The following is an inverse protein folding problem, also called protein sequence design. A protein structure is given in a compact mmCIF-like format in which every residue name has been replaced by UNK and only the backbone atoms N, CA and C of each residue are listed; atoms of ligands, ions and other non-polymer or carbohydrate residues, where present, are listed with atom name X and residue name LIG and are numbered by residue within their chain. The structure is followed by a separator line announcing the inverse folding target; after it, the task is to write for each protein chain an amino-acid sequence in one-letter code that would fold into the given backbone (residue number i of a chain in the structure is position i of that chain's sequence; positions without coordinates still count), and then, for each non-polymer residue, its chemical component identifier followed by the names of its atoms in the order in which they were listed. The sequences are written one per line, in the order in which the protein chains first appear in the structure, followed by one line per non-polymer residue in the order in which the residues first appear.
data_IF_010001435015
#
_entry.id   IF_010001435015
#
_cell.length_a   1.000
_cell.length_b   1.000
_cell.length_c   1.000
_cell.angle_alpha   90.00
_cell.angle_beta   90.00
_cell.angle_gamma   90.00
#
_symmetry.space_group_name_H-M   'P 1'
#
loop_
_entity.id
_entity.type
_entity.pdbx_description
1 polymer ?
#
# COMPACT_ATOMS: atom_id res chain seq x y z
N UNK A 1 -5.30 -42.38 -82.67
CA UNK A 1 -4.82 -41.45 -82.14
C UNK A 1 -5.92 -40.47 -82.50
N UNK A 2 -5.98 -39.59 -81.50
CA UNK A 2 -6.46 -38.08 -81.38
C UNK A 2 -7.59 -37.99 -80.81
N UNK A 3 -8.29 -37.23 -79.78
CA UNK A 3 -7.50 -36.47 -78.91
C UNK A 3 -8.73 -36.19 -77.89
N UNK A 4 -7.82 -35.79 -76.53
CA UNK A 4 -8.67 -35.57 -74.97
C UNK A 4 -9.32 -33.59 -75.39
N UNK A 5 -10.23 -33.21 -75.17
CA UNK A 5 -10.28 -32.12 -74.77
C UNK A 5 -9.93 -31.45 -73.44
N UNK A 6 -9.25 -30.84 -73.63
CA UNK A 6 -8.60 -29.52 -72.18
C UNK A 6 -9.64 -28.92 -71.34
N UNK A 7 -8.99 -29.25 -70.22
CA UNK A 7 -10.44 -28.74 -69.44
C UNK A 7 -9.89 -27.81 -68.67
N UNK A 8 -9.07 -26.42 -69.15
CA UNK A 8 -8.53 -25.12 -68.17
C UNK A 8 -9.50 -24.19 -68.07
N UNK A 9 -10.43 -24.33 -66.88
CA UNK A 9 -11.03 -23.28 -66.10
C UNK A 9 -10.01 -22.10 -65.74
N UNK A 10 -9.40 -21.04 -66.87
CA UNK A 10 -8.97 -19.88 -65.58
C UNK A 10 -9.93 -18.93 -65.11
N UNK A 11 -9.81 -19.17 -63.56
CA UNK A 11 -10.11 -18.26 -62.80
C UNK A 11 -9.83 -16.46 -63.04
N UNK A 12 -10.30 -16.23 -63.54
CA UNK A 12 -10.23 -14.82 -63.93
C UNK A 12 -10.31 -14.13 -62.05
N UNK A 13 -9.09 -13.63 -61.90
CA UNK A 13 -8.95 -12.97 -60.90
C UNK A 13 -9.54 -11.97 -60.99
N UNK A 14 -10.82 -11.17 -60.00
CA UNK A 14 -11.70 -9.97 -59.87
C UNK A 14 -10.28 -9.16 -58.85
N UNK A 15 -9.86 -8.07 -59.69
CA UNK A 15 -9.13 -6.98 -59.03
C UNK A 15 -9.60 -6.66 -57.88
N UNK A 16 -9.13 -6.45 -56.78
CA UNK A 16 -9.71 -5.87 -55.55
C UNK A 16 -10.69 -4.50 -55.63
N UNK A 17 -11.69 -4.60 -56.03
CA UNK A 17 -11.94 -2.97 -55.95
C UNK A 17 -11.31 -2.43 -55.00
N UNK A 18 -10.94 -0.83 -55.52
CA UNK A 18 -10.15 0.08 -54.52
C UNK A 18 -12.29 0.66 -53.76
N UNK A 19 -11.57 0.02 -52.35
CA UNK A 19 -11.88 0.24 -51.16
C UNK A 19 -11.45 2.26 -51.33
N UNK A 20 -12.76 3.14 -51.70
CA UNK A 20 -12.49 4.45 -51.08
C UNK A 20 -11.68 4.77 -49.87
N UNK A 21 -11.26 5.77 -49.95
CA UNK A 21 -10.13 6.52 -48.51
C UNK A 21 -11.93 6.55 -47.10
N UNK A 22 -12.86 6.82 -47.70
CA UNK A 22 -13.94 6.75 -46.41
C UNK A 22 -13.92 5.83 -45.89
N UNK A 23 -13.83 4.82 -46.25
CA UNK A 23 -13.60 3.15 -45.36
C UNK A 23 -12.73 3.20 -44.27
N UNK A 24 -11.87 3.62 -43.89
CA UNK A 24 -10.60 3.80 -43.11
C UNK A 24 -11.03 4.71 -42.08
N UNK A 25 -12.07 5.99 -42.35
CA UNK A 25 -12.14 7.10 -41.36
C UNK A 25 -12.75 6.90 -39.98
N UNK A 26 -13.66 5.54 -40.34
CA UNK A 26 -15.14 5.47 -39.21
C UNK A 26 -14.27 4.62 -38.45
N UNK A 27 -13.47 3.80 -38.95
CA UNK A 27 -12.63 2.44 -38.09
C UNK A 27 -11.38 3.56 -36.89
N UNK A 28 -10.72 4.49 -37.65
CA UNK A 28 -9.89 4.96 -36.95
C UNK A 28 -10.55 6.21 -36.11
N UNK A 29 -11.59 6.85 -36.16
CA UNK A 29 -12.55 7.68 -35.29
C UNK A 29 -12.81 7.13 -33.81
N UNK A 30 -13.19 5.64 -34.45
CA UNK A 30 -13.65 4.98 -32.91
C UNK A 30 -12.25 4.33 -32.18
N UNK A 31 -11.40 4.10 -33.09
CA UNK A 31 -9.99 3.54 -32.12
C UNK A 31 -9.83 4.60 -31.06
N UNK A 32 -9.80 6.01 -31.93
CA UNK A 32 -9.00 7.08 -31.36
C UNK A 32 -9.84 7.55 -30.00
N UNK A 33 -11.37 7.75 -30.17
CA UNK A 33 -12.61 8.04 -29.13
C UNK A 33 -12.59 6.84 -28.25
N UNK A 34 -12.31 5.20 -28.55
CA UNK A 34 -11.88 4.37 -27.56
C UNK A 34 -10.72 4.60 -26.27
N UNK A 35 -9.88 4.58 -27.06
CA UNK A 35 -8.33 4.75 -26.37
C UNK A 35 -8.31 6.00 -25.52
N UNK A 36 -9.07 7.19 -26.25
CA UNK A 36 -9.18 8.82 -25.67
C UNK A 36 -10.12 8.72 -23.90
N UNK A 37 -11.22 7.59 -24.49
CA UNK A 37 -11.96 7.41 -23.33
C UNK A 37 -11.42 6.40 -22.23
N UNK A 38 -10.32 5.49 -22.70
CA UNK A 38 -9.76 4.73 -22.02
C UNK A 38 -8.63 5.47 -21.14
N UNK A 39 -7.81 6.57 -21.61
CA UNK A 39 -7.20 7.11 -20.86
C UNK A 39 -7.75 7.97 -19.82
N UNK A 40 -8.63 8.72 -20.22
CA UNK A 40 -9.80 9.33 -19.05
C UNK A 40 -10.06 8.57 -17.99
N UNK A 41 -10.60 7.48 -18.16
CA UNK A 41 -11.03 5.83 -17.29
C UNK A 41 -9.51 5.85 -16.54
N UNK A 42 -8.99 5.49 -17.25
CA UNK A 42 -7.74 5.07 -16.33
C UNK A 42 -7.25 6.24 -15.72
N UNK A 43 -6.53 7.91 -15.94
CA UNK A 43 -6.95 8.97 -15.11
C UNK A 43 -7.83 8.95 -14.09
N UNK A 44 -9.03 8.98 -14.24
CA UNK A 44 -10.15 8.99 -13.39
C UNK A 44 -9.90 7.45 -12.23
N UNK A 45 -9.77 6.39 -12.34
CA UNK A 45 -9.38 5.52 -11.80
C UNK A 45 -8.39 5.65 -11.06
N UNK A 46 -7.38 6.00 -11.72
CA UNK A 46 -5.93 6.32 -10.49
C UNK A 46 -6.01 7.02 -9.53
N UNK A 47 -6.78 8.86 -9.89
CA UNK A 47 -6.99 9.26 -8.79
C UNK A 47 -8.08 9.23 -7.56
N UNK A 48 -9.14 7.74 -7.59
CA UNK A 48 -9.85 7.10 -6.76
C UNK A 48 -9.43 6.13 -6.22
N UNK A 49 -8.63 5.80 -6.73
CA UNK A 49 -8.04 4.43 -6.13
C UNK A 49 -6.38 4.46 -5.44
N UNK A 50 -5.98 5.59 -5.74
CA UNK A 50 -4.82 6.29 -5.27
C UNK A 50 -5.06 7.73 -4.70
N UNK A 51 -6.15 8.09 -3.95
CA UNK A 51 -6.00 9.37 -3.22
C UNK A 51 -4.76 9.39 -2.20
N UNK A 52 -3.34 9.43 -2.39
CA UNK A 52 -2.18 9.45 -1.91
C UNK A 52 -2.67 10.55 -1.46
N UNK A 53 -2.58 11.15 -0.14
CA UNK A 53 -1.73 12.31 0.66
C UNK A 53 0.05 12.29 0.25
N UNK A 54 0.20 12.50 -0.68
CA UNK A 54 2.08 12.47 -0.83
C UNK A 54 2.50 12.51 0.72
N UNK A 55 3.75 11.94 0.98
CA UNK A 55 4.36 12.39 1.87
C UNK A 55 5.14 13.22 1.70
N UNK A 56 5.31 14.37 2.23
CA UNK A 56 6.01 16.08 2.10
C UNK A 56 6.88 16.04 3.02
N UNK A 57 7.51 17.37 2.43
CA UNK A 57 8.90 17.69 3.47
C UNK A 57 8.14 18.85 3.96
N UNK A 58 7.56 18.69 5.62
CA UNK A 58 7.46 20.17 5.81
C UNK A 58 8.43 21.02 6.52
N UNK A 59 8.09 22.15 7.26
CA UNK A 59 8.68 23.56 7.27
C UNK A 59 9.99 22.25 8.46
N UNK A 60 11.12 23.24 8.81
CA UNK A 60 11.74 22.94 10.25
C UNK A 60 11.67 23.17 11.29
N UNK A 61 11.23 21.97 12.04
CA UNK A 61 10.83 21.96 13.37
C UNK A 61 11.81 22.91 14.13
N UNK A 62 10.81 24.14 14.95
CA UNK A 62 11.09 25.14 15.70
C UNK A 62 12.26 24.59 16.71
N UNK A 63 11.87 23.57 17.21
CA UNK A 63 12.65 23.03 18.39
C UNK A 63 12.99 21.22 18.43
N UNK A 64 14.21 20.72 18.44
CA UNK A 64 14.32 19.41 18.85
C UNK A 64 13.06 18.54 19.12
N UNK A 65 13.02 16.94 18.88
CA UNK A 65 12.11 16.47 18.98
C UNK A 65 12.86 15.69 20.32
N UNK A 66 14.20 16.05 21.24
CA UNK A 66 14.74 15.26 22.08
C UNK A 66 13.83 14.18 22.90
N UNK A 67 13.00 14.61 23.29
CA UNK A 67 12.40 13.77 24.60
C UNK A 67 11.68 12.43 24.68
N UNK A 68 11.82 11.94 23.60
CA UNK A 68 11.44 10.61 23.47
C UNK A 68 12.38 9.56 22.69
N UNK A 69 13.65 9.19 22.87
CA UNK A 69 14.53 8.12 22.38
C UNK A 69 13.85 7.14 22.19
N UNK A 70 12.70 6.80 22.16
CA UNK A 70 11.92 5.02 21.60
C UNK A 70 11.64 4.96 20.77
N UNK A 71 10.53 6.38 20.40
CA UNK A 71 9.31 6.11 19.64
C UNK A 71 10.09 5.85 18.41
N UNK A 72 9.60 5.33 17.23
CA UNK A 72 9.52 4.65 15.67
C UNK A 72 9.44 5.92 14.82
N UNK A 73 9.74 6.63 14.26
CA UNK A 73 9.03 7.01 12.78
C UNK A 73 8.85 6.30 11.60
N UNK A 74 7.20 5.95 11.27
CA UNK A 74 6.85 5.41 10.26
C UNK A 74 6.65 6.26 9.15
N UNK A 75 6.51 6.39 7.84
CA UNK A 75 6.81 7.01 6.65
C UNK A 75 4.90 6.63 6.40
N UNK A 76 4.11 7.45 6.44
CA UNK A 76 2.57 6.87 5.99
C UNK A 76 2.49 6.82 4.54
N UNK A 77 2.27 5.82 3.48
CA UNK A 77 2.37 5.47 2.44
C UNK A 77 3.68 5.09 1.52
N UNK A 78 4.83 5.16 2.35
CA UNK A 78 5.97 5.49 1.96
C UNK A 78 6.98 4.43 0.61
N UNK A 79 6.19 3.53 1.15
CA UNK A 79 6.23 1.90 0.24
C UNK A 79 4.99 2.25 -1.28
N UNK A 80 4.57 2.93 -0.89
CA UNK A 80 3.23 3.00 -2.18
C UNK A 80 4.06 3.14 -3.43
N UNK A 81 4.68 4.23 -3.72
CA UNK A 81 5.41 4.72 -4.61
C UNK A 81 6.57 5.26 -4.88
N UNK A 82 7.48 4.77 -6.11
CA UNK A 82 8.81 4.84 -6.05
C UNK A 82 9.51 6.58 -5.66
N UNK A 83 8.63 7.36 -5.55
CA UNK A 83 8.79 8.92 -5.54
C UNK A 83 9.06 8.85 -4.07
N UNK A 84 7.81 7.82 -2.99
CA UNK A 84 8.04 7.89 -2.17
C UNK A 84 8.77 7.05 -1.28
N UNK A 85 9.33 6.08 -2.11
CA UNK A 85 10.35 5.28 -1.56
C UNK A 85 12.36 5.64 -1.53
N UNK A 86 11.75 6.69 -2.53
CA UNK A 86 13.41 8.08 -3.09
C UNK A 86 13.67 9.21 -1.71
N UNK A 87 12.17 8.86 -1.25
CA UNK A 87 12.39 10.07 -0.18
C UNK A 87 12.23 9.56 1.18
N UNK A 88 11.91 8.68 1.34
CA UNK A 88 12.37 7.87 3.03
C UNK A 88 13.71 7.18 2.61
N UNK A 89 14.30 6.66 1.84
CA UNK A 89 15.78 6.98 1.38
C UNK A 89 16.61 8.38 2.02
N UNK A 90 16.31 9.52 1.50
CA UNK A 90 16.89 10.56 1.74
C UNK A 90 16.97 10.99 3.53
N UNK A 91 16.28 10.44 3.64
CA UNK A 91 15.34 11.42 5.05
C UNK A 91 15.76 9.91 6.28
N UNK A 92 16.14 8.77 5.54
CA UNK A 92 16.35 7.84 6.85
C UNK A 92 15.61 7.18 7.76
N UNK A 93 14.45 7.00 7.11
CA UNK A 93 12.89 7.00 7.88
C UNK A 93 13.14 5.41 8.79
N UNK A 94 12.90 5.01 9.87
CA UNK A 94 12.70 3.73 10.95
C UNK A 94 12.03 2.69 9.79
N UNK A 95 10.89 3.09 9.75
CA UNK A 95 10.21 2.18 8.71
C UNK A 95 9.66 2.84 7.96
N UNK A 96 8.82 1.98 6.97
CA UNK A 96 7.98 2.22 5.72
C UNK A 96 6.71 1.53 5.72
N UNK A 97 5.79 2.27 5.55
CA UNK A 97 4.16 2.00 5.48
C UNK A 97 4.20 1.39 3.77
N UNK A 98 3.18 0.35 3.63
CA UNK A 98 2.97 -0.32 2.47
C UNK A 98 1.68 -0.10 2.30
N UNK A 99 0.94 0.08 1.68
CA UNK A 99 -1.06 0.09 1.40
C UNK A 99 -0.80 -1.46 0.48
N UNK A 100 -1.56 -2.33 0.89
CA UNK A 100 -1.50 -3.84 0.01
C UNK A 100 -2.47 -4.41 -0.18
N UNK A 101 -3.19 -4.53 -1.21
CA UNK A 101 -4.27 -5.29 -1.36
C UNK A 101 -3.98 -6.72 -2.23
N UNK A 102 -4.80 -7.76 -1.57
CA UNK A 102 -4.94 -9.05 -2.59
C UNK A 102 -5.73 -8.81 -4.00
N UNK A 103 -5.32 -8.49 -5.18
CA UNK A 103 -5.73 -7.80 -6.87
C UNK A 103 -5.26 -9.64 -7.39
N UNK A 104 -6.72 -10.14 -7.97
CA UNK A 104 -6.22 -10.91 -8.99
C UNK A 104 -5.72 -12.07 -8.65
N UNK A 105 -5.52 -12.45 -7.65
CA UNK A 105 -4.15 -13.71 -6.83
C UNK A 105 -2.65 -12.96 -6.48
N UNK A 106 -2.37 -11.42 -6.57
CA UNK A 106 -1.07 -11.28 -6.15
C UNK A 106 -1.45 -10.00 -5.08
N UNK A 107 -0.29 -9.34 -4.26
CA UNK A 107 -0.46 -8.29 -3.95
C UNK A 107 -0.19 -7.31 -4.76
N UNK A 108 -1.04 -6.14 -4.78
CA UNK A 108 -0.92 -4.78 -5.37
C UNK A 108 -0.78 -4.10 -4.40
N UNK A 109 0.14 -3.13 -4.51
CA UNK A 109 0.66 -1.82 -4.29
C UNK A 109 -1.16 -0.66 -3.93
N UNK A 110 -1.50 -0.98 -2.80
CA UNK A 110 -2.67 0.47 -3.09
C UNK A 110 -3.77 0.45 -2.06
N UNK A 111 -3.77 1.99 -1.52
CA UNK A 111 -4.72 1.84 -0.74
C UNK A 111 -6.35 1.55 -0.94
N UNK A 112 -6.87 1.70 -1.56
CA UNK A 112 -8.07 1.16 -1.99
C UNK A 112 -8.73 0.58 -3.03
N UNK A 113 -8.60 -0.83 -3.02
CA UNK A 113 -8.52 -2.17 -4.02
C UNK A 113 -9.63 -1.98 -5.18
N UNK A 114 -9.83 -2.16 -6.24
CA UNK A 114 -10.14 -2.12 -7.67
C UNK A 114 -11.54 -2.16 -7.48
N UNK A 115 -12.57 -2.74 -6.32
CA UNK A 115 -13.85 -3.87 -6.32
C UNK A 115 -14.75 -3.03 -7.26
N UNK A 116 -14.77 -1.68 -7.51
CA UNK A 116 -15.35 -1.29 -8.43
C UNK A 116 -15.43 -1.01 -9.94
N UNK A 117 -14.37 -2.05 -10.27
CA UNK A 117 -14.06 -2.18 -11.79
C UNK A 117 -14.37 -3.70 -11.77
N UNK A 118 -15.23 -3.94 -12.95
CA UNK A 118 -15.20 -5.35 -13.37
C UNK A 118 -13.83 -5.78 -13.98
N UNK A 119 -13.52 -7.22 -13.40
CA UNK A 119 -12.41 -7.80 -13.76
C UNK A 119 -11.84 -8.05 -14.79
N UNK A 120 -12.49 -8.04 -16.07
CA UNK A 120 -12.58 -8.01 -17.17
C UNK A 120 -11.65 -6.65 -17.88
N UNK A 121 -12.12 -5.67 -17.10
CA UNK A 121 -11.37 -3.90 -17.43
C UNK A 121 -10.08 -3.81 -16.52
N UNK A 122 -9.61 -4.98 -15.83
CA UNK A 122 -8.64 -4.21 -15.17
C UNK A 122 -6.82 -4.40 -15.85
N UNK A 123 -6.85 -5.20 -16.71
CA UNK A 123 -5.84 -5.23 -17.09
C UNK A 123 -6.06 -3.65 -18.20
N UNK A 124 -7.17 -3.17 -18.93
CA UNK A 124 -7.07 -1.90 -19.40
C UNK A 124 -6.75 -0.62 -18.28
N UNK A 125 -7.11 -0.76 -17.06
CA UNK A 125 -7.53 0.24 -16.73
C UNK A 125 -7.14 0.60 -14.99
N UNK A 126 -6.56 -0.75 -14.77
CA UNK A 126 -5.46 -0.68 -13.17
C UNK A 126 -4.99 -1.13 -13.85
N UNK A 127 -3.26 -0.29 -13.22
CA UNK A 127 -1.93 -0.76 -13.00
C UNK A 127 -1.54 -0.39 -12.38
N UNK A 128 -0.93 -0.93 -11.19
CA UNK A 128 -0.06 -0.50 -9.85
C UNK A 128 0.82 -1.72 -9.53
N UNK A 129 2.16 -1.31 -9.15
CA UNK A 129 3.01 -1.96 -8.61
C UNK A 129 2.57 -2.92 -7.63
N UNK A 130 3.65 -4.70 -7.56
CA UNK A 130 3.42 -5.56 -6.89
C UNK A 130 3.98 -5.30 -5.59
N UNK A 131 3.64 -6.04 -4.27
CA UNK A 131 4.03 -5.32 -3.70
C UNK A 131 6.23 -6.12 -3.43
N UNK A 132 6.29 -7.47 -4.56
CA UNK A 132 7.50 -8.30 -4.90
C UNK A 132 8.14 -6.59 -5.72
N UNK A 133 7.76 -5.51 -6.43
CA UNK A 133 8.69 -4.59 -7.05
C UNK A 133 8.71 -3.31 -6.41
N UNK A 134 7.73 -3.32 -5.07
CA UNK A 134 8.06 -2.52 -3.90
C UNK A 134 9.28 -2.48 -2.93
N UNK A 135 8.62 -4.19 -2.34
CA UNK A 135 10.42 -4.52 -1.79
C UNK A 135 11.39 -4.36 -2.33
N UNK A 136 11.78 -4.65 -3.40
CA UNK A 136 13.21 -4.68 -4.48
C UNK A 136 13.54 -3.42 -4.24
N UNK A 137 12.52 -2.05 -4.40
CA UNK A 137 12.99 -0.74 -4.19
C UNK A 137 13.13 -0.22 -2.66
N UNK A 138 12.80 -0.84 -2.17
CA UNK A 138 12.85 -0.84 -0.67
C UNK A 138 14.53 -0.26 -0.28
N UNK A 139 15.28 0.97 0.45
CA UNK A 139 16.76 0.69 1.06
C UNK A 139 16.78 -0.28 2.22
N UNK A 140 17.89 -0.52 1.91
CA UNK A 140 18.67 -1.26 2.66
C UNK A 140 18.35 -1.13 4.31
N UNK A 141 17.85 -1.57 5.32
CA UNK A 141 18.05 -1.94 6.55
C UNK A 141 17.01 -0.43 7.08
N UNK A 142 15.73 -0.68 6.16
CA UNK A 142 14.38 -0.02 6.66
C UNK A 142 13.51 -1.44 7.42
N UNK A 143 12.47 -0.71 8.37
CA UNK A 143 11.92 -1.81 8.60
C UNK A 143 10.34 -1.96 7.71
N UNK A 144 9.58 -2.66 7.38
CA UNK A 144 8.59 -2.51 6.71
C UNK A 144 7.04 -2.77 7.95
N UNK A 145 5.84 -1.90 7.16
CA UNK A 145 4.46 -1.81 8.28
C UNK A 145 3.59 -2.15 6.46
N UNK A 146 3.23 -3.32 6.56
CA UNK A 146 2.43 -3.76 5.31
C UNK A 146 0.82 -3.63 6.07
N UNK A 147 0.04 -2.68 6.04
CA UNK A 147 -1.20 -2.24 5.84
C UNK A 147 -2.30 -3.14 5.06
N UNK A 148 -2.63 -4.22 5.38
CA UNK A 148 -3.09 -4.75 4.48
C UNK A 148 -4.89 -4.92 4.46
N UNK A 149 -5.35 -3.64 3.29
CA UNK A 149 -6.74 -3.58 2.66
C UNK A 149 -7.30 -4.90 1.88
N UNK A 150 -6.82 -5.85 2.38
CA UNK A 150 -7.45 -7.12 2.13
C UNK A 150 -7.75 -8.23 3.04
N UNK A 151 -8.37 -9.04 3.05
CA UNK A 151 -8.51 -9.60 4.81
C UNK A 151 -8.79 -11.03 4.08
N UNK A 152 -8.47 -12.18 4.77
CA UNK A 152 -8.91 -13.78 5.33
C UNK A 152 -7.49 -14.22 4.56
N UNK A 153 -7.68 -15.65 4.49
CA UNK A 153 -6.16 -16.71 5.29
C UNK A 153 -5.69 -16.65 3.80
N UNK A 154 -6.11 -16.04 2.83
CA UNK A 154 -5.82 -16.14 0.90
C UNK A 154 -4.66 -15.10 1.33
N UNK A 155 -5.16 -13.66 1.90
CA UNK A 155 -3.87 -12.83 1.92
C UNK A 155 -2.72 -12.86 2.82
N UNK A 156 -3.45 -13.80 3.79
CA UNK A 156 -2.19 -14.16 4.86
C UNK A 156 -1.06 -14.78 3.94
N UNK A 157 -2.01 -16.32 3.78
CA UNK A 157 -0.43 -16.88 2.89
C UNK A 157 0.24 -16.37 1.50
N UNK A 158 0.02 -15.42 0.82
CA UNK A 158 0.33 -14.33 -0.27
C UNK A 158 1.59 -13.27 0.48
N UNK A 159 0.82 -12.73 1.45
CA UNK A 159 2.07 -11.86 2.73
C UNK A 159 3.33 -12.80 2.78
N UNK A 160 3.00 -13.77 2.93
CA UNK A 160 4.58 -15.03 3.89
C UNK A 160 5.29 -15.25 2.75
N UNK A 161 4.22 -15.72 1.46
CA UNK A 161 5.08 -15.98 -0.40
C UNK A 161 5.63 -14.56 -0.37
N UNK A 162 5.30 -13.52 -0.78
CA UNK A 162 6.31 -12.36 -0.50
C UNK A 162 7.61 -12.32 0.52
N UNK A 163 7.35 -12.06 1.70
CA UNK A 163 8.03 -12.28 2.30
C UNK A 163 9.57 -13.11 3.07
N UNK A 164 8.81 -14.62 2.73
CA UNK A 164 9.87 -15.74 2.31
C UNK A 164 10.66 -15.75 1.27
N UNK A 165 10.44 -14.94 0.25
CA UNK A 165 10.99 -14.45 -1.20
C UNK A 165 12.31 -13.64 -0.58
N UNK A 166 12.35 -12.63 0.02
CA UNK A 166 12.68 -11.27 -0.30
C UNK A 166 13.26 -10.51 1.09
N UNK A 167 14.08 -11.66 1.94
CA UNK A 167 15.14 -11.55 3.02
C UNK A 167 15.00 -10.97 4.07
N UNK A 168 15.78 -10.39 5.01
CA UNK A 168 15.54 -10.50 6.08
C UNK A 168 15.15 -8.99 6.71
N UNK A 169 13.93 -8.48 7.25
CA UNK A 169 13.87 -7.05 7.86
C UNK A 169 12.77 -7.29 8.80
N UNK A 170 12.38 -6.50 10.07
CA UNK A 170 11.35 -6.27 11.02
C UNK A 170 10.56 -6.03 9.96
N UNK A 171 8.82 -7.06 10.19
CA UNK A 171 8.00 -6.83 9.36
C UNK A 171 6.68 -6.79 10.22
N UNK A 172 6.15 -6.00 10.36
CA UNK A 172 4.64 -5.08 10.92
C UNK A 172 3.68 -5.52 9.76
N UNK A 173 2.59 -6.73 10.53
CA UNK A 173 1.70 -6.68 9.56
C UNK A 173 0.26 -5.79 9.92
N UNK A 174 0.03 -4.97 9.92
CA UNK A 174 -1.24 -4.36 9.91
C UNK A 174 -2.77 -4.73 9.38
N UNK A 175 -3.67 -4.57 9.86
CA UNK A 175 -5.08 -4.67 9.66
C UNK A 175 -6.08 -4.66 10.90
N UNK A 176 -7.14 -4.59 10.27
CA UNK A 176 -7.97 -4.37 11.04
C UNK A 176 -9.29 -5.43 11.30
N UNK A 177 -8.85 -6.66 10.34
CA UNK A 177 -9.47 -8.03 10.54
C UNK A 177 -8.09 -9.31 11.42
N UNK A 178 -8.95 -9.28 12.71
CA UNK A 178 -8.03 -10.39 13.79
C UNK A 178 -7.94 -11.76 12.99
N UNK A 179 -8.67 -11.85 12.59
CA UNK A 179 -8.51 -13.24 11.70
C UNK A 179 -7.14 -13.67 10.62
N UNK A 180 -7.19 -12.35 10.30
CA UNK A 180 -6.12 -12.28 8.77
C UNK A 180 -4.67 -12.22 9.75
N UNK A 181 -4.68 -11.45 10.54
CA UNK A 181 -3.53 -11.05 11.74
C UNK A 181 -3.20 -12.63 12.47
N UNK A 182 -3.93 -13.39 12.83
CA UNK A 182 -3.96 -14.77 13.28
C UNK A 182 -3.20 -15.92 12.31
N UNK A 183 -3.84 -15.65 11.02
CA UNK A 183 -3.02 -16.96 10.38
C UNK A 183 -1.50 -16.29 10.27
N UNK A 184 -1.59 -14.82 9.77
CA UNK A 184 -0.32 -14.38 9.50
C UNK A 184 0.57 -14.62 10.76
N UNK A 185 0.21 -14.51 11.99
CA UNK A 185 0.97 -14.90 13.12
C UNK A 185 1.42 -16.31 12.76
N UNK A 186 0.56 -17.45 12.55
CA UNK A 186 0.72 -18.56 12.84
C UNK A 186 2.02 -19.23 11.61
N UNK A 187 1.91 -18.18 10.32
CA UNK A 187 2.88 -19.17 9.25
C UNK A 187 3.67 -18.05 9.26
N UNK A 188 4.01 -16.69 10.28
CA UNK A 188 5.23 -15.89 10.19
C UNK A 188 5.05 -15.28 11.67
N UNK A 189 5.73 -16.34 12.64
CA UNK A 189 5.71 -16.08 14.03
C UNK A 189 6.45 -14.91 14.06
N UNK A 190 7.48 -14.50 13.39
CA UNK A 190 8.66 -13.75 14.33
C UNK A 190 7.92 -12.05 13.30
N UNK A 191 6.90 -12.00 12.73
CA UNK A 191 6.50 -10.92 12.14
C UNK A 191 5.33 -10.44 13.23
N UNK A 192 5.30 -9.03 14.27
CA UNK A 192 4.83 -8.08 14.52
C UNK A 192 3.58 -8.02 14.02
N UNK A 193 2.64 -8.29 14.61
CA UNK A 193 0.84 -8.33 14.58
C UNK A 193 0.41 -6.61 15.07
N UNK A 194 -0.36 -6.01 13.88
CA UNK A 194 -0.59 -4.59 14.55
C UNK A 194 -1.88 -4.47 13.91
N UNK A 195 -3.10 -4.26 15.32
CA UNK A 195 -4.29 -4.71 14.49
C UNK A 195 -4.63 -2.92 14.90
N UNK A 196 -5.00 -2.43 14.18
CA UNK A 196 -5.89 -0.81 14.00
C UNK A 196 -7.46 -1.04 14.51
N UNK A 197 -7.70 -0.96 15.45
CA UNK A 197 -8.95 -0.56 16.47
C UNK A 197 -9.89 0.74 15.93
N UNK A 198 -10.87 0.64 14.81
CA UNK A 198 -11.48 1.72 14.77
C UNK A 198 -12.23 2.31 15.31
N UNK A 199 -12.18 2.20 16.60
CA UNK A 199 -13.40 2.83 18.13
C UNK A 199 -13.01 2.04 18.96
N UNK A 200 -12.89 3.21 20.40
CA UNK A 200 -12.99 2.62 21.42
C UNK A 200 -13.31 1.56 22.13
N UNK A 201 -14.81 0.57 21.36
CA UNK A 201 -15.39 -0.31 21.47
C UNK A 201 -14.47 -1.18 21.16
N UNK A 202 -13.85 -1.25 20.07
CA UNK A 202 -13.30 -2.22 18.97
C UNK A 202 -11.73 -2.43 19.99
N UNK A 203 -11.31 -1.08 20.95
CA UNK A 203 -9.93 -1.66 21.73
C UNK A 203 -10.38 -1.92 22.81
N UNK A 204 -11.12 -2.15 23.58
CA UNK A 204 -11.96 -2.47 24.91
C UNK A 204 -12.30 -3.44 24.75
N UNK A 205 -12.85 -4.09 23.27
CA UNK A 205 -13.15 -5.50 23.36
C UNK A 205 -11.54 -6.04 22.76
N UNK A 206 -10.47 -5.69 22.68
CA UNK A 206 -9.65 -6.13 22.17
C UNK A 206 -8.37 -6.89 23.62
N UNK A 207 -8.72 -5.60 24.74
CA UNK A 207 -8.18 -5.73 26.03
C UNK A 207 -8.94 -6.17 26.64
N UNK A 208 -10.00 -7.12 26.41
CA UNK A 208 -10.53 -7.58 27.14
C UNK A 208 -10.17 -9.26 26.94
N UNK A 209 -9.22 -9.75 25.95
CA UNK A 209 -9.29 -10.62 25.38
C UNK A 209 -8.17 -11.01 26.05
N UNK A 210 -7.77 -12.95 26.62
CA UNK A 210 -6.78 -12.98 27.30
C UNK A 210 -6.65 -14.21 26.57
N UNK A 211 -5.63 -15.06 25.95
CA UNK A 211 -4.06 -14.05 25.61
C UNK A 211 -4.88 -12.96 24.18
N UNK A 212 -3.86 -12.32 24.26
CA UNK A 212 -4.09 -10.83 23.21
C UNK A 212 -3.69 -11.49 21.74
N UNK A 213 -4.39 -11.86 20.96
CA UNK A 213 -4.10 -12.25 19.73
C UNK A 213 -3.68 -11.17 19.04
N UNK A 214 -2.42 -10.59 19.20
CA UNK A 214 -1.62 -9.55 18.49
C UNK A 214 -0.94 -9.23 19.13
N UNK A 215 0.31 -8.33 18.81
CA UNK A 215 1.54 -8.06 19.58
C UNK A 215 1.51 -6.35 19.79
N UNK A 216 0.80 -5.90 18.80
CA UNK A 216 0.36 -4.36 18.55
C UNK A 216 -0.59 -3.64 18.13
N UNK A 217 -1.12 -2.47 18.40
CA UNK A 217 -2.12 -1.65 17.86
C UNK A 217 -1.53 -0.59 17.40
N UNK A 218 -2.41 -0.15 16.14
CA UNK A 218 -2.28 1.57 15.62
C UNK A 218 -3.36 2.03 16.23
N UNK A 219 -3.66 3.33 16.93
CA UNK A 219 -5.01 3.75 17.27
C UNK A 219 -4.88 5.36 16.37
N UNK A 220 -6.47 5.93 15.63
CA UNK A 220 -5.91 7.10 15.23
C UNK A 220 -6.14 8.06 16.69
N UNK A 221 -5.20 9.53 15.97
CA UNK A 221 -5.43 10.03 17.37
C UNK A 221 -6.36 10.77 17.80
N UNK A 222 -7.69 10.74 17.29
CA UNK A 222 -8.85 11.40 17.98
C UNK A 222 -8.99 10.13 19.53
N UNK A 223 -8.75 9.33 18.93
CA UNK A 223 -9.07 7.81 19.95
C UNK A 223 -8.02 7.79 20.84
N UNK A 224 -6.59 8.16 20.95
CA UNK A 224 -5.62 7.92 22.12
C UNK A 224 -5.79 9.34 23.09
N UNK A 225 -5.10 8.80 24.20
CA UNK A 225 -4.82 9.52 25.14
C UNK A 225 -3.81 9.08 25.85
N UNK A 226 -3.12 9.42 26.85
CA UNK A 226 -2.18 9.21 27.81
C UNK A 226 -2.73 8.20 28.60
N UNK A 227 -4.11 7.97 29.57
CA UNK A 227 -4.60 6.62 29.66
C UNK A 227 -4.45 5.03 28.74
N UNK A 228 -5.55 5.16 27.48
CA UNK A 228 -5.14 4.80 26.17
C UNK A 228 -4.07 3.96 26.44
N UNK A 229 -3.01 4.65 26.16
CA UNK A 229 -1.91 4.05 25.53
C UNK A 229 -1.18 3.20 26.96
N UNK A 230 -0.76 3.52 28.43
CA UNK A 230 -0.62 3.76 28.92
C UNK A 230 -1.46 1.76 29.84
N UNK A 231 -2.46 1.95 29.41
CA UNK A 231 -3.35 1.12 29.11
C UNK A 231 -3.26 -0.26 28.04
N UNK A 232 -2.94 -0.14 27.00
CA UNK A 232 -2.32 -0.56 26.09
C UNK A 232 -1.16 -1.74 26.29
N UNK A 233 -0.09 -0.73 26.79
CA UNK A 233 1.25 -1.19 26.90
C UNK A 233 1.54 -1.74 28.50
N UNK A 234 0.21 -1.85 29.46
CA UNK A 234 0.24 -2.45 30.73
C UNK A 234 -0.26 -4.01 30.15
N UNK A 235 -1.00 -4.17 28.94
CA UNK A 235 -1.34 -5.09 28.32
C UNK A 235 -0.57 -5.92 27.68
N UNK A 236 0.85 -5.79 27.40
CA UNK A 236 2.07 -6.13 27.05
C UNK A 236 1.58 -5.66 25.45
N UNK A 237 1.25 -4.58 24.84
CA UNK A 237 1.20 -4.38 23.69
C UNK A 237 2.14 -3.27 23.15
N UNK A 238 2.89 -2.84 21.74
CA UNK A 238 3.29 -1.83 21.28
C UNK A 238 2.34 -0.68 20.64
N UNK A 239 2.35 0.55 21.19
CA UNK A 239 1.04 1.10 20.76
C UNK A 239 1.82 2.52 19.40
N UNK A 240 0.93 2.50 18.50
CA UNK A 240 1.30 2.80 17.21
C UNK A 240 0.07 4.23 17.36
N UNK A 241 0.64 5.42 16.32
CA UNK A 241 -1.04 5.78 16.64
C UNK A 241 -0.35 7.32 14.74
N UNK A 242 -1.69 7.24 14.02
CA UNK A 242 -1.11 7.55 12.59
C UNK A 242 -2.88 8.16 12.28
N UNK A 243 -2.78 8.89 11.78
CA UNK A 243 -1.77 10.20 10.38
C UNK A 243 -1.50 11.48 11.51
N UNK A 244 -0.02 11.48 11.95
CA UNK A 244 -0.39 13.08 12.70
C UNK A 244 1.31 13.61 11.95
N UNK A 245 0.23 14.79 11.73
CA UNK A 245 1.30 15.39 10.45
C UNK A 245 1.18 17.20 11.68
N UNK A 246 0.10 17.54 12.43
CA UNK A 246 0.40 18.74 13.28
C UNK A 246 1.51 18.78 14.43
N UNK A 247 2.21 19.84 14.19
CA UNK A 247 3.47 19.79 15.33
C UNK A 247 3.63 19.80 17.11
N UNK A 248 1.89 20.12 17.33
CA UNK A 248 1.52 20.53 18.48
C UNK A 248 1.16 18.72 19.11
N UNK A 249 0.03 18.44 17.67
CA UNK A 249 -0.04 16.80 18.35
C UNK A 249 0.53 16.46 18.37
N UNK A 250 2.36 16.35 17.55
CA UNK A 250 3.26 15.23 17.90
C UNK A 250 3.86 15.23 19.16
N UNK A 251 3.90 16.48 19.55
CA UNK A 251 4.67 16.42 20.96
C UNK A 251 3.91 16.00 21.87
N UNK A 252 2.50 16.64 21.94
CA UNK A 252 1.08 15.79 22.73
C UNK A 252 1.05 14.42 22.28
N UNK A 253 1.56 13.82 21.67
CA UNK A 253 1.38 11.79 21.45
C UNK A 253 3.17 11.81 21.76
N UNK A 254 4.15 12.31 21.64
CA UNK A 254 5.49 11.85 21.95
C UNK A 254 5.52 12.35 23.43
N UNK A 255 4.78 12.68 24.55
CA UNK A 255 4.64 12.84 25.84
C UNK A 255 3.72 11.88 26.35
N UNK A 256 3.07 11.05 25.60
CA UNK A 256 2.22 9.77 26.11
C UNK A 256 2.98 8.58 26.10
N UNK A 257 4.49 8.77 25.33
CA UNK A 257 5.22 7.66 25.04
C UNK A 257 4.91 6.85 24.43
N UNK A 258 4.31 6.87 23.02
CA UNK A 258 3.61 6.19 21.88
C UNK A 258 5.11 5.29 21.87
N UNK A 259 5.13 4.03 21.38
CA UNK A 259 6.54 3.21 20.57
C UNK A 259 6.31 3.56 19.00
N UNK A 260 5.51 4.31 18.16
CA UNK A 260 5.63 4.63 17.19
C UNK A 260 4.42 5.90 16.48
N UNK A 261 5.03 5.95 15.40
CA UNK A 261 4.43 7.50 15.02
C UNK A 261 4.30 8.04 13.31
N UNK A 262 2.98 7.81 13.03
CA UNK A 262 2.52 7.27 11.91
C UNK A 262 2.72 9.04 11.07
N UNK A 263 3.23 9.60 10.26
CA UNK A 263 3.05 10.72 9.49
C UNK A 263 3.47 10.81 8.44
N UNK A 264 2.82 11.82 7.40
CA UNK A 264 3.25 11.87 5.94
C UNK A 264 4.68 13.10 6.19
N UNK A 265 4.81 14.04 6.76
CA UNK A 265 5.91 14.83 7.08
C UNK A 265 7.14 14.19 7.70
N UNK A 266 8.04 14.28 6.34
CA UNK A 266 9.48 13.63 6.76
C UNK A 266 10.31 14.65 7.97
N UNK A 267 10.37 15.40 7.96
CA UNK A 267 10.65 16.57 8.80
C UNK A 267 10.67 16.00 10.06
N UNK A 268 8.88 15.52 10.44
CA UNK A 268 8.79 15.12 11.90
C UNK A 268 9.74 13.73 11.99
N UNK A 269 9.97 12.90 11.25
CA UNK A 269 10.10 11.39 11.24
C UNK A 269 11.87 11.49 11.40
N UNK A 270 12.40 12.52 10.70
CA UNK A 270 13.69 13.05 10.98
C UNK A 270 13.79 13.51 11.81
N UNK A 271 13.46 14.09 12.56
CA UNK A 271 13.79 15.30 13.66
C UNK A 271 13.70 13.97 14.95
N UNK A 272 12.77 12.99 14.74
CA UNK A 272 12.30 11.45 15.80
C UNK A 272 13.68 10.95 15.69
N UNK A 273 14.44 10.52 14.78
CA UNK A 273 15.44 9.75 14.94
C UNK A 273 16.69 10.46 15.35
N UNK A 274 16.66 11.42 14.86
CA UNK A 274 18.42 12.37 15.52
C UNK A 274 18.03 12.56 16.97
N UNK A 275 16.99 12.66 17.69
CA UNK A 275 16.29 12.53 18.66
C UNK A 275 17.21 11.38 19.50
N UNK A 276 16.79 9.98 18.80
CA UNK A 276 17.42 8.89 19.35
C UNK A 276 19.13 8.61 19.24
N UNK A 277 19.62 9.21 18.15
CA UNK A 277 21.02 8.94 18.29
C UNK A 277 21.66 9.89 18.89
N UNK A 278 21.41 10.91 19.47
CA UNK A 278 21.68 12.06 20.18
C UNK A 278 22.07 11.78 21.88
N UNK A 279 20.82 11.19 22.03
CA UNK A 279 20.85 10.69 23.23
C UNK A 279 21.83 9.62 23.75
#
# INVERSE_FOLDING_TARGET
MNSVPDGSRERQAEAPGNAGPGVWLLPAALAALALGAAIVLRRSVRRRLQPFAPIFIGESLEAPLTESPATLGIAHNGGDTKEGMELVRAHNVDVVEIDVALVGGRLDVVHTPPRIIPRLLHPLVYTSATLDDAWRELPAGVDVYLDLKTRGRRTANEVVRVIEGNGERTIYAGSSDLPTLGFIRSLLPDAETVFYPRTRMGLARLLAMDPLPVRGISIPPDNLDAAVVRRAQGAGLFVWTGIVNDRRRVREVLDWQVDGLISDDLVVLAGLREGRVGA
#
